data_IF_913468329709
#
_entry.id   IF_913468329709
#
_cell.length_a   1.000
_cell.length_b   1.000
_cell.length_c   1.000
_cell.angle_alpha   90.00
_cell.angle_beta   90.00
_cell.angle_gamma   90.00
#
_symmetry.space_group_name_H-M   'P 1'
#
loop_
_entity.id
_entity.type
_entity.pdbx_description
1 polymer ?
#
# COMPACT_ATOMS: atom_id res chain seq x y z
N UNK A 1 -6.04 -27.16 24.08
CA UNK A 1 -7.09 -27.07 23.12
C UNK A 1 -6.49 -27.10 21.29
N UNK A 2 -7.23 -27.67 20.04
CA UNK A 2 -7.42 -27.64 18.76
C UNK A 2 -7.44 -25.90 18.53
N UNK A 3 -6.74 -26.01 17.18
CA UNK A 3 -7.66 -24.25 16.82
C UNK A 3 -8.85 -24.38 16.38
N UNK A 4 -9.39 -25.20 15.62
CA UNK A 4 -11.19 -25.18 15.57
C UNK A 4 -12.21 -24.99 16.89
N UNK A 5 -11.74 -25.73 17.27
CA UNK A 5 -12.20 -25.85 18.84
C UNK A 5 -11.89 -24.50 19.93
N UNK A 6 -10.76 -23.28 19.33
CA UNK A 6 -10.58 -21.94 19.67
C UNK A 6 -11.18 -21.65 19.18
N UNK A 7 -11.20 -21.10 17.73
CA UNK A 7 -12.11 -20.30 17.00
C UNK A 7 -13.83 -20.56 17.55
N UNK A 8 -13.93 -21.72 17.98
CA UNK A 8 -15.22 -21.88 18.16
C UNK A 8 -15.69 -20.77 19.34
N UNK A 9 -15.15 -21.08 20.35
CA UNK A 9 -15.32 -20.46 21.73
C UNK A 9 -14.59 -18.86 21.27
N UNK A 10 -13.99 -18.99 21.04
CA UNK A 10 -13.42 -17.71 20.33
C UNK A 10 -14.95 -16.88 19.71
N UNK A 11 -15.14 -17.01 18.56
CA UNK A 11 -16.64 -16.62 17.74
C UNK A 11 -17.45 -16.46 19.11
N UNK A 12 -18.09 -17.84 19.87
CA UNK A 12 -18.86 -17.43 21.22
C UNK A 12 -18.43 -16.25 22.05
N UNK A 13 -17.41 -16.02 22.70
CA UNK A 13 -17.20 -15.44 23.53
C UNK A 13 -17.17 -13.33 22.85
N UNK A 14 -16.78 -13.33 21.54
CA UNK A 14 -16.91 -11.85 20.77
C UNK A 14 -18.87 -11.99 20.29
N UNK A 15 -18.79 -12.67 20.45
CA UNK A 15 -21.02 -12.72 19.79
C UNK A 15 -21.46 -11.98 21.11
N UNK A 16 -21.02 -12.70 22.38
CA UNK A 16 -21.37 -12.52 23.71
C UNK A 16 -21.36 -10.95 24.06
N UNK A 17 -20.37 -10.60 23.55
CA UNK A 17 -19.80 -9.02 24.09
C UNK A 17 -20.43 -8.00 22.87
N UNK A 18 -21.53 -8.32 22.08
CA UNK A 18 -21.75 -7.87 21.05
C UNK A 18 -21.39 -7.17 19.87
N UNK A 19 -20.36 -7.57 19.96
CA UNK A 19 -19.12 -7.84 18.65
C UNK A 19 -20.49 -8.41 17.23
N UNK A 20 -21.36 -7.57 16.83
CA UNK A 20 -22.42 -7.82 15.39
C UNK A 20 -21.77 -7.99 14.11
N UNK A 21 -20.20 -8.06 14.22
CA UNK A 21 -19.13 -8.46 12.15
C UNK A 21 -18.40 -9.52 12.96
N UNK A 22 -19.00 -10.36 11.66
CA UNK A 22 -18.22 -11.34 11.27
C UNK A 22 -16.95 -11.43 11.37
N UNK A 23 -16.33 -11.94 12.45
CA UNK A 23 -14.26 -11.64 12.57
C UNK A 23 -14.11 -13.02 11.61
N UNK A 24 -13.44 -13.06 10.26
CA UNK A 24 -13.07 -13.97 9.59
C UNK A 24 -12.02 -14.88 10.66
N UNK A 25 -12.22 -16.48 9.96
CA UNK A 25 -11.14 -17.27 10.83
C UNK A 25 -10.13 -16.86 10.47
N UNK A 26 -9.55 -16.25 9.45
CA UNK A 26 -7.86 -15.91 9.09
C UNK A 26 -7.39 -14.76 10.54
N UNK A 27 -8.51 -13.84 10.45
CA UNK A 27 -8.06 -13.03 12.08
C UNK A 27 -8.38 -13.97 13.19
N UNK A 28 -9.17 -14.42 13.49
CA UNK A 28 -8.90 -15.37 14.73
C UNK A 28 -7.88 -16.06 14.86
N UNK A 29 -7.17 -16.62 13.57
CA UNK A 29 -5.95 -16.89 13.73
C UNK A 29 -5.07 -16.38 13.90
N UNK A 30 -4.32 -14.81 13.56
CA UNK A 30 -3.79 -13.94 13.84
C UNK A 30 -3.49 -13.17 14.84
N UNK A 31 -5.05 -13.51 15.33
CA UNK A 31 -5.11 -13.09 17.05
C UNK A 31 -5.07 -14.26 17.76
N UNK A 32 -4.49 -15.02 17.74
CA UNK A 32 -4.06 -16.38 18.29
C UNK A 32 -3.04 -16.53 18.13
N UNK A 33 -2.16 -16.55 17.22
CA UNK A 33 -1.00 -16.28 16.62
C UNK A 33 0.01 -15.23 18.22
N UNK A 34 -0.97 -13.88 17.78
CA UNK A 34 -0.68 -12.59 18.70
C UNK A 34 -0.57 -13.32 20.11
N UNK A 35 -1.71 -13.66 20.80
CA UNK A 35 -1.73 -14.02 22.12
C UNK A 35 -1.17 -14.82 22.34
N UNK A 36 -0.25 -16.17 21.81
CA UNK A 36 0.29 -16.89 21.72
C UNK A 36 2.05 -16.81 21.83
N UNK A 37 2.17 -15.93 21.30
CA UNK A 37 3.86 -14.67 20.97
C UNK A 37 3.80 -13.83 22.52
N UNK A 38 2.39 -13.12 23.14
CA UNK A 38 2.22 -12.71 24.38
C UNK A 38 2.70 -12.99 25.52
N UNK A 39 1.60 -14.28 25.02
CA UNK A 39 1.66 -15.68 26.80
C UNK A 39 3.86 -15.95 26.58
N UNK A 40 4.09 -16.25 25.46
CA UNK A 40 5.55 -16.53 25.66
C UNK A 40 6.47 -15.80 25.74
N UNK A 41 6.26 -14.68 25.85
CA UNK A 41 7.16 -13.49 26.46
C UNK A 41 6.83 -13.60 27.71
N UNK A 42 5.55 -13.67 28.46
CA UNK A 42 5.55 -13.18 29.86
C UNK A 42 5.74 -14.73 30.57
N UNK A 43 5.13 -15.86 30.22
CA UNK A 43 5.48 -17.11 30.53
C UNK A 43 5.98 -18.20 29.31
N UNK A 44 7.26 -18.00 29.54
CA UNK A 44 7.26 -19.01 28.45
C UNK A 44 7.65 -20.24 28.98
N UNK A 45 7.91 -21.51 27.86
CA UNK A 45 7.57 -22.92 28.54
C UNK A 45 8.68 -23.09 28.76
N UNK A 46 8.84 -24.09 29.60
CA UNK A 46 10.29 -24.48 30.38
C UNK A 46 10.48 -25.81 29.67
N UNK A 47 11.49 -26.23 28.65
CA UNK A 47 11.72 -27.25 28.70
C UNK A 47 12.98 -27.86 28.41
N UNK A 48 13.17 -29.51 28.49
CA UNK A 48 14.44 -30.08 28.86
C UNK A 48 14.64 -30.87 27.44
N UNK A 49 15.59 -30.23 26.99
CA UNK A 49 16.46 -31.33 26.00
C UNK A 49 17.23 -32.66 26.76
N UNK A 50 17.36 -33.45 26.34
CA UNK A 50 18.23 -34.63 26.60
C UNK A 50 18.78 -35.61 25.53
N UNK A 51 19.59 -35.29 25.22
CA UNK A 51 20.72 -36.26 24.23
C UNK A 51 21.70 -37.03 24.84
N UNK A 52 22.26 -38.45 24.14
CA UNK A 52 23.63 -38.68 24.36
C UNK A 52 24.52 -38.11 22.98
N UNK A 53 25.64 -37.34 23.05
CA UNK A 53 26.38 -37.24 22.49
C UNK A 53 26.96 -37.75 22.06
N UNK A 54 27.86 -38.42 20.79
CA UNK A 54 28.25 -38.78 20.14
C UNK A 54 29.44 -38.36 19.63
N UNK A 55 30.63 -38.60 19.82
CA UNK A 55 31.83 -37.52 19.11
C UNK A 55 32.32 -38.22 17.93
N UNK A 56 32.18 -39.44 17.90
CA UNK A 56 32.48 -40.39 16.69
C UNK A 56 31.64 -40.54 15.55
N UNK A 57 31.89 -39.90 14.39
CA UNK A 57 30.72 -40.08 13.18
C UNK A 57 31.79 -40.94 12.16
N UNK A 58 30.92 -41.84 11.74
CA UNK A 58 31.93 -42.88 11.06
C UNK A 58 31.12 -43.21 9.80
N UNK A 59 31.87 -43.11 9.00
CA UNK A 59 31.04 -43.03 6.94
C UNK A 59 30.22 -42.22 7.35
N UNK A 60 29.96 -41.28 7.24
CA UNK A 60 28.61 -40.08 6.74
C UNK A 60 28.71 -40.21 5.35
N UNK A 61 27.51 -40.37 4.64
CA UNK A 61 27.78 -40.44 3.42
C UNK A 61 27.22 -38.67 2.70
N UNK A 62 27.45 -38.36 2.01
CA UNK A 62 27.12 -37.17 1.20
C UNK A 62 27.73 -37.41 0.18
N UNK A 63 26.58 -36.63 -0.87
CA UNK A 63 26.66 -36.24 -2.50
C UNK A 63 26.90 -35.13 -2.94
N UNK A 64 28.34 -34.91 -3.50
CA UNK A 64 28.64 -33.87 -4.11
C UNK A 64 27.49 -32.85 -5.14
N UNK A 65 28.00 -31.61 -5.04
CA UNK A 65 26.97 -31.00 -6.04
C UNK A 65 27.10 -30.95 -7.30
N UNK A 66 26.22 -30.74 -8.45
CA UNK A 66 26.26 -30.86 -9.79
C UNK A 66 27.65 -30.09 -9.90
N UNK A 67 27.90 -28.75 -9.57
CA UNK A 67 29.44 -28.42 -9.86
C UNK A 67 30.59 -28.49 -8.62
N UNK A 68 31.68 -28.47 -9.26
CA UNK A 68 32.44 -27.84 -8.43
C UNK A 68 32.21 -26.97 -7.38
N UNK A 69 33.30 -26.49 -6.37
CA UNK A 69 33.45 -25.23 -5.46
C UNK A 69 31.85 -24.52 -5.52
N UNK A 70 31.08 -25.86 -4.74
CA UNK A 70 29.97 -25.39 -4.26
C UNK A 70 29.91 -26.33 -2.41
N UNK A 71 29.52 -25.57 -1.86
CA UNK A 71 28.92 -26.07 -0.56
C UNK A 71 28.01 -27.42 -0.30
N UNK A 72 28.15 -28.71 0.24
CA UNK A 72 27.13 -29.22 0.49
C UNK A 72 27.46 -29.65 2.16
N UNK A 73 26.01 -29.53 3.03
CA UNK A 73 26.14 -29.55 4.14
C UNK A 73 25.74 -30.94 4.63
N UNK A 74 27.09 -31.41 5.55
CA UNK A 74 26.75 -32.78 6.62
C UNK A 74 25.98 -33.05 7.36
N UNK A 75 25.40 -33.57 7.75
CA UNK A 75 24.28 -33.91 8.60
C UNK A 75 24.61 -33.46 10.35
N UNK A 76 26.19 -33.35 10.59
CA UNK A 76 26.55 -33.49 12.04
C UNK A 76 27.83 -32.47 11.78
N UNK A 77 27.95 -31.07 12.66
CA UNK A 77 28.36 -30.00 13.05
C UNK A 77 28.04 -29.78 14.50
N UNK A 78 29.20 -28.86 15.26
CA UNK A 78 30.30 -28.06 14.24
C UNK A 78 31.39 -29.88 14.28
N UNK A 79 32.30 -29.27 13.51
CA UNK A 79 33.30 -29.97 13.22
C UNK A 79 34.82 -30.24 14.10
N UNK A 80 35.60 -31.01 14.57
CA UNK A 80 36.52 -30.90 15.28
C UNK A 80 37.83 -30.93 14.47
N UNK A 81 38.31 -29.30 14.15
CA UNK A 81 39.88 -29.35 13.35
C UNK A 81 40.34 -30.16 13.09
N UNK A 82 40.48 -30.91 11.66
CA UNK A 82 41.69 -31.85 11.47
C UNK A 82 41.54 -33.13 11.80
N UNK A 83 39.96 -33.48 12.36
CA UNK A 83 39.83 -34.53 12.27
C UNK A 83 39.42 -35.78 11.46
N UNK A 84 38.95 -35.08 9.93
CA UNK A 84 38.20 -35.64 9.44
C UNK A 84 39.21 -36.64 8.17
N UNK A 85 38.42 -37.39 7.68
CA UNK A 85 39.32 -38.39 6.47
C UNK A 85 38.37 -38.90 5.47
N UNK A 86 38.21 -37.83 4.70
CA UNK A 86 36.91 -38.59 2.87
C UNK A 86 37.65 -39.70 2.27
N UNK A 87 36.43 -40.51 2.04
CA UNK A 87 36.91 -41.23 1.01
C UNK A 87 36.18 -41.67 -0.32
N UNK A 88 36.00 -41.97 -1.41
CA UNK A 88 35.04 -42.71 -2.16
C UNK A 88 33.83 -43.65 -1.25
N UNK A 89 32.71 -43.95 -2.04
CA UNK A 89 31.73 -44.66 -1.35
C UNK A 89 31.96 -45.98 -1.08
N UNK A 90 33.51 -46.56 -2.08
CA UNK A 90 34.10 -47.64 -1.62
C UNK A 90 35.03 -48.02 -0.27
N UNK A 91 35.19 -46.91 0.14
CA UNK A 91 36.82 -46.35 0.92
C UNK A 91 37.95 -47.11 0.84
N UNK A 92 37.86 -46.97 -0.91
CA UNK A 92 39.38 -47.39 -1.38
C UNK A 92 40.41 -46.53 -1.61
N UNK A 93 39.57 -45.17 -1.93
CA UNK A 93 40.40 -43.76 -2.31
C UNK A 93 40.57 -42.39 -1.29
N UNK A 94 41.66 -42.55 -0.82
CA UNK A 94 41.48 -40.71 0.58
C UNK A 94 41.79 -40.07 -0.22
N UNK A 95 40.90 -39.05 -0.01
CA UNK A 95 41.21 -37.82 -0.35
C UNK A 95 41.76 -36.46 0.31
N UNK A 96 42.57 -35.70 -0.39
CA UNK A 96 43.59 -34.88 1.08
C UNK A 96 42.72 -33.28 0.95
N UNK A 97 42.74 -33.30 2.01
CA UNK A 97 42.40 -31.46 2.49
C UNK A 97 42.98 -30.58 1.43
N UNK A 98 42.25 -29.31 1.28
CA UNK A 98 42.97 -28.14 0.30
C UNK A 98 44.01 -28.71 -0.80
N UNK A 99 43.50 -29.86 -1.35
CA UNK A 99 43.77 -30.58 -2.50
C UNK A 99 42.24 -31.12 -3.65
N UNK A 100 41.89 -31.90 -2.91
CA UNK A 100 40.59 -32.58 -3.48
C UNK A 100 39.03 -31.93 -3.02
N UNK A 101 39.05 -31.34 -1.49
CA UNK A 101 38.45 -30.81 -0.85
C UNK A 101 38.88 -29.59 -0.07
N UNK A 102 37.52 -28.85 0.34
CA UNK A 102 37.74 -27.93 1.43
C UNK A 102 36.79 -28.03 2.45
N UNK A 103 36.92 -27.87 3.75
CA UNK A 103 35.63 -28.12 4.71
C UNK A 103 36.01 -27.11 5.72
N UNK A 104 34.12 -26.82 6.21
CA UNK A 104 33.86 -25.82 6.87
C UNK A 104 33.84 -26.17 8.27
N UNK A 105 34.35 -26.71 9.18
CA UNK A 105 34.22 -27.25 10.46
C UNK A 105 33.28 -26.62 11.24
N UNK A 106 33.29 -25.10 11.33
CA UNK A 106 32.52 -24.25 11.85
C UNK A 106 30.11 -25.32 11.54
N UNK A 107 30.43 -24.88 10.19
CA UNK A 107 29.30 -25.20 9.41
C UNK A 107 28.52 -26.42 8.92
N UNK A 108 30.06 -27.34 9.07
CA UNK A 108 29.95 -28.40 8.45
C UNK A 108 29.40 -28.44 7.41
N UNK A 109 30.06 -28.03 6.58
CA UNK A 109 29.34 -27.97 4.70
C UNK A 109 31.11 -28.33 3.89
N UNK A 110 31.19 -29.12 3.31
CA UNK A 110 31.85 -29.70 2.29
C UNK A 110 32.16 -29.43 0.99
N UNK A 111 33.29 -28.95 0.47
CA UNK A 111 33.17 -28.62 -0.53
C UNK A 111 34.31 -28.75 -1.97
N UNK A 112 34.05 -29.49 -3.11
CA UNK A 112 34.91 -30.36 -4.00
C UNK A 112 35.62 -28.71 -4.61
N UNK A 113 37.08 -29.11 -4.88
CA UNK A 113 38.17 -28.60 -5.45
C UNK A 113 38.19 -28.78 -6.93
N UNK A 114 37.77 -27.43 -7.65
CA UNK A 114 37.81 -27.45 -9.07
C UNK A 114 39.19 -27.95 -9.77
N UNK A 115 39.49 -28.97 -10.49
CA UNK A 115 40.73 -29.79 -10.63
C UNK A 115 41.31 -31.06 -9.24
N UNK A 116 40.70 -31.38 -8.61
CA UNK A 116 41.15 -31.89 -7.42
C UNK A 116 40.43 -33.45 -8.57
N UNK A 117 40.66 -34.52 -7.05
CA UNK A 117 40.27 -35.70 -7.58
C UNK A 117 39.10 -36.37 -7.36
N UNK A 118 38.26 -35.29 -6.65
CA UNK A 118 36.97 -35.46 -6.05
C UNK A 118 36.13 -35.40 -7.29
N UNK A 119 35.10 -36.30 -7.44
CA UNK A 119 34.29 -35.98 -8.72
C UNK A 119 32.92 -35.02 -8.26
N UNK A 120 32.37 -33.93 -9.26
CA UNK A 120 31.06 -33.26 -8.65
C UNK A 120 29.97 -34.78 -8.86
N UNK A 121 28.81 -34.14 -8.42
CA UNK A 121 27.47 -35.56 -8.66
C UNK A 121 27.97 -36.93 -7.63
N UNK A 122 28.75 -37.06 -7.57
CA UNK A 122 29.31 -38.06 -6.73
C UNK A 122 29.13 -38.72 -5.14
N UNK A 123 28.57 -40.19 -4.87
CA UNK A 123 28.38 -40.31 -3.15
C UNK A 123 30.34 -40.04 -2.83
N UNK A 124 30.17 -39.93 -1.60
CA UNK A 124 31.32 -40.07 -0.80
C UNK A 124 31.52 -40.31 0.73
N UNK A 125 31.91 -41.12 1.50
CA UNK A 125 32.06 -41.27 3.20
C UNK A 125 32.92 -40.26 3.40
N UNK A 126 32.34 -39.85 4.45
CA UNK A 126 33.07 -39.21 5.55
C UNK A 126 33.71 -39.41 6.88
N UNK A 127 34.41 -39.86 7.81
CA UNK A 127 34.83 -39.95 8.73
C UNK A 127 35.40 -38.90 9.89
N UNK A 128 34.80 -38.41 11.09
CA UNK A 128 35.29 -37.46 11.23
C UNK A 128 34.79 -37.43 13.18
N UNK A 129 35.59 -36.76 14.15
CA UNK A 129 35.13 -36.42 15.09
C UNK A 129 34.19 -35.17 15.31
N UNK A 130 33.41 -34.92 15.82
CA UNK A 130 32.61 -33.60 15.98
C UNK A 130 33.64 -32.83 17.31
N UNK A 131 33.26 -31.44 17.33
CA UNK A 131 33.94 -30.44 18.28
C UNK A 131 33.02 -30.71 19.61
N UNK A 132 34.11 -31.10 20.89
CA UNK A 132 33.69 -31.72 22.00
C UNK A 132 33.79 -30.33 22.94
N UNK A 133 33.86 -29.14 22.40
CA UNK A 133 33.11 -27.77 23.05
C UNK A 133 32.05 -27.02 22.41
N UNK A 134 31.92 -26.96 21.36
CA UNK A 134 30.87 -26.66 20.75
C UNK A 134 29.70 -27.77 20.22
N UNK A 135 28.57 -27.40 20.80
CA UNK A 135 27.48 -28.07 20.35
C UNK A 135 26.34 -27.09 19.70
N UNK A 136 26.03 -27.57 18.13
CA UNK A 136 24.98 -26.76 17.73
C UNK A 136 23.96 -27.10 18.46
N UNK A 137 23.04 -25.99 18.77
CA UNK A 137 21.83 -25.88 19.39
C UNK A 137 20.80 -25.75 18.35
N UNK A 138 21.16 -25.19 17.29
CA UNK A 138 19.92 -24.49 16.54
C UNK A 138 19.18 -25.58 15.95
N UNK A 139 19.78 -26.55 15.12
CA UNK A 139 19.28 -27.55 14.16
C UNK A 139 18.75 -28.99 15.53
N UNK A 140 18.95 -28.48 17.31
CA UNK A 140 18.64 -29.15 18.54
C UNK A 140 17.60 -28.89 18.97
N UNK A 141 17.79 -27.60 18.88
CA UNK A 141 16.24 -26.59 20.61
C UNK A 141 15.53 -26.15 19.30
N UNK A 142 14.25 -26.32 19.34
CA UNK A 142 13.33 -25.68 18.64
C UNK A 142 13.05 -24.49 19.50
N UNK A 143 13.61 -23.43 18.64
CA UNK A 143 13.14 -22.20 18.88
C UNK A 143 13.58 -21.30 20.41
N UNK A 144 14.43 -22.15 20.79
CA UNK A 144 15.02 -21.38 22.31
C UNK A 144 14.78 -19.80 22.51
N UNK A 145 14.52 -19.54 23.73
CA UNK A 145 14.54 -17.81 23.86
C UNK A 145 15.61 -17.90 25.19
N UNK A 146 15.65 -18.89 25.58
CA UNK A 146 17.17 -18.69 26.80
C UNK A 146 17.29 -19.95 27.53
N UNK A 147 18.68 -20.34 27.03
CA UNK A 147 18.97 -21.28 27.76
C UNK A 147 19.24 -20.88 29.22
N UNK A 148 18.65 -21.68 30.19
CA UNK A 148 18.52 -21.73 31.77
C UNK A 148 19.83 -22.39 32.35
N UNK A 149 20.43 -23.37 31.91
CA UNK A 149 21.28 -24.38 32.82
C UNK A 149 21.49 -25.46 31.83
N UNK A 150 22.65 -25.65 31.77
CA UNK A 150 23.26 -27.11 31.15
C UNK A 150 23.68 -28.34 31.84
N UNK A 151 23.60 -29.72 31.75
CA UNK A 151 24.06 -30.51 32.65
C UNK A 151 24.83 -31.47 31.85
N UNK A 152 26.14 -31.76 32.60
CA UNK A 152 27.04 -32.69 31.64
C UNK A 152 26.95 -34.13 32.61
N UNK A 153 26.11 -35.47 32.14
CA UNK A 153 26.46 -36.58 32.76
C UNK A 153 27.48 -37.34 32.28
N UNK A 154 28.75 -37.97 33.34
CA UNK A 154 29.29 -38.92 32.69
C UNK A 154 28.54 -39.58 33.60
N UNK A 155 28.60 -41.05 32.53
CA UNK A 155 27.97 -42.84 32.76
C UNK A 155 27.94 -42.77 34.52
N UNK A 156 29.32 -42.54 35.10
CA UNK A 156 29.47 -42.88 36.57
C UNK A 156 29.21 -41.80 37.99
N UNK A 157 29.25 -40.23 37.17
CA UNK A 157 28.94 -39.38 38.47
C UNK A 157 27.66 -38.93 39.04
N UNK A 158 27.26 -39.55 40.14
CA UNK A 158 26.52 -38.56 40.95
C UNK A 158 27.28 -37.54 41.93
N UNK A 159 28.00 -36.72 42.34
CA UNK A 159 26.39 -35.34 41.82
C UNK A 159 26.36 -34.41 40.59
N UNK A 160 25.32 -34.64 39.86
CA UNK A 160 25.33 -33.58 38.48
C UNK A 160 26.22 -32.23 38.61
N UNK A 161 26.80 -32.12 38.10
CA UNK A 161 28.04 -30.91 37.79
C UNK A 161 27.31 -29.87 37.40
N UNK A 162 27.62 -28.61 37.63
CA UNK A 162 26.81 -27.13 36.55
C UNK A 162 27.99 -26.66 36.10
N UNK A 163 27.77 -27.04 34.76
CA UNK A 163 29.07 -26.37 33.80
C UNK A 163 28.60 -24.77 33.70
N UNK A 164 29.97 -24.25 33.31
CA UNK A 164 29.79 -22.54 32.85
C UNK A 164 29.66 -23.24 31.05
N UNK A 165 28.42 -21.83 30.46
CA UNK A 165 28.62 -22.01 29.29
C UNK A 165 28.08 -20.51 28.97
N UNK A 166 28.05 -20.76 27.03
CA UNK A 166 28.19 -19.50 26.53
C UNK A 166 27.57 -19.64 25.18
N UNK A 167 26.74 -18.73 24.23
CA UNK A 167 26.34 -19.06 23.14
C UNK A 167 26.49 -17.89 22.25
N UNK A 168 27.04 -18.71 21.13
CA UNK A 168 27.86 -17.89 20.57
C UNK A 168 27.32 -17.86 18.75
N UNK A 169 26.35 -17.37 18.21
CA UNK A 169 25.62 -18.12 16.97
C UNK A 169 24.40 -19.20 17.58
N UNK A 170 24.94 -19.72 17.03
CA UNK A 170 23.92 -21.12 16.94
C UNK A 170 24.69 -22.22 17.48
N UNK A 171 25.34 -22.20 18.44
CA UNK A 171 26.49 -23.04 19.07
C UNK A 171 26.60 -22.36 20.53
N UNK A 172 26.09 -23.49 21.48
CA UNK A 172 26.47 -23.33 22.87
C UNK A 172 27.61 -24.23 22.94
N UNK A 173 28.46 -23.19 23.92
CA UNK A 173 30.17 -23.33 24.23
C UNK A 173 30.16 -23.65 25.51
N UNK A 174 30.71 -25.19 25.76
CA UNK A 174 30.71 -25.41 27.43
C UNK A 174 32.21 -24.55 27.61
N UNK A 175 32.46 -23.66 28.68
CA UNK A 175 33.29 -22.87 29.69
C UNK A 175 33.95 -23.65 30.72
N UNK A 176 34.88 -23.59 30.51
CA UNK A 176 35.65 -24.28 31.96
C UNK A 176 34.70 -24.31 33.22
N UNK A 177 35.22 -25.44 34.04
CA UNK A 177 35.56 -25.80 35.25
C UNK A 177 36.43 -25.19 36.58
N UNK A 178 36.38 -24.33 36.45
CA UNK A 178 37.28 -24.06 37.63
C UNK A 178 38.48 -23.47 37.48
N UNK A 179 39.98 -24.13 38.25
CA UNK A 179 41.13 -24.08 37.54
C UNK A 179 41.39 -24.63 36.38
N UNK A 180 40.81 -25.49 36.09
CA UNK A 180 41.38 -26.61 35.02
C UNK A 180 41.15 -25.85 33.55
N UNK A 181 42.33 -26.16 32.69
CA UNK A 181 41.89 -25.54 31.09
C UNK A 181 40.80 -26.39 30.47
N UNK A 182 39.95 -25.40 29.58
CA UNK A 182 38.84 -26.22 29.09
C UNK A 182 38.49 -27.73 28.88
N UNK A 183 37.55 -28.26 29.53
CA UNK A 183 37.19 -29.95 29.56
C UNK A 183 35.88 -30.08 28.19
N UNK A 184 36.93 -31.16 27.31
CA UNK A 184 36.09 -31.51 26.40
C UNK A 184 35.25 -32.17 26.71
N UNK A 185 33.91 -32.31 26.45
CA UNK A 185 32.76 -33.52 25.98
C UNK A 185 33.85 -34.85 25.76
N UNK A 186 33.16 -36.03 26.54
CA UNK A 186 33.76 -37.34 25.96
C UNK A 186 33.05 -37.93 25.24
N UNK A 187 32.93 -38.71 24.33
CA UNK A 187 32.46 -39.87 23.62
C UNK A 187 30.98 -40.32 24.45
N UNK A 188 29.80 -40.13 24.25
CA UNK A 188 28.84 -41.28 24.98
C UNK A 188 28.52 -40.12 26.53
N UNK A 189 28.73 -39.01 26.41
CA UNK A 189 28.38 -38.28 27.44
C UNK A 189 26.81 -37.52 27.46
N UNK A 190 26.14 -37.73 27.90
CA UNK A 190 24.60 -37.29 28.41
C UNK A 190 24.39 -36.05 28.70
N UNK A 191 23.95 -35.07 27.85
CA UNK A 191 23.61 -33.84 28.11
C UNK A 191 21.97 -33.76 28.61
N UNK A 192 22.12 -32.64 28.96
CA UNK A 192 20.85 -32.17 29.62
C UNK A 192 20.41 -30.42 29.64
N UNK A 193 20.37 -29.67 28.63
CA UNK A 193 19.76 -28.44 28.23
C UNK A 193 18.43 -27.97 29.12
N UNK A 194 18.02 -27.02 29.58
CA UNK A 194 17.51 -26.62 30.11
C UNK A 194 17.20 -25.32 29.74
N UNK A 195 16.22 -25.23 28.68
CA UNK A 195 15.64 -23.58 28.10
C UNK A 195 14.28 -23.05 28.37
N UNK A 196 14.46 -22.30 27.87
CA UNK A 196 12.86 -21.75 28.05
C UNK A 196 12.44 -21.31 26.02
N UNK A 197 11.42 -21.70 26.03
CA UNK A 197 11.06 -21.94 24.42
C UNK A 197 9.55 -21.12 24.47
N UNK A 198 8.93 -20.73 23.13
CA UNK A 198 8.15 -20.26 22.75
C UNK A 198 7.14 -21.60 22.58
N UNK A 199 5.48 -20.94 23.08
CA UNK A 199 4.72 -21.54 23.20
C UNK A 199 4.62 -22.33 21.35
N UNK A 200 4.13 -23.42 21.25
CA UNK A 200 3.27 -23.56 19.74
C UNK A 200 2.27 -23.51 20.04
N UNK A 201 1.54 -22.89 18.46
CA UNK A 201 0.40 -22.54 18.47
C UNK A 201 -0.58 -23.81 18.26
N UNK A 202 -1.90 -23.90 18.40
CA UNK A 202 -2.71 -25.16 18.42
C UNK A 202 -2.86 -25.14 16.67
N UNK A 203 -2.91 -26.22 16.16
CA UNK A 203 -3.07 -26.21 15.20
C UNK A 203 -4.31 -27.50 14.64
N UNK A 204 -4.75 -27.47 13.38
CA UNK A 204 -5.64 -28.21 13.39
C UNK A 204 -6.12 -29.54 13.84
N UNK A 205 -5.08 -30.42 14.05
CA UNK A 205 -5.39 -31.97 14.93
C UNK A 205 -4.05 -31.95 16.07
N UNK A 206 -3.42 -30.86 16.74
CA UNK A 206 -2.82 -30.70 17.58
C UNK A 206 -3.05 -29.73 18.45
N UNK A 207 -2.95 -29.83 19.67
CA UNK A 207 -3.07 -28.51 21.09
C UNK A 207 -2.22 -27.46 20.62
N UNK A 208 -2.07 -26.55 21.47
CA UNK A 208 -1.23 -25.79 21.06
C UNK A 208 -0.12 -26.36 22.54
N UNK A 209 0.65 -25.43 22.97
CA UNK A 209 1.88 -26.31 24.22
C UNK A 209 1.59 -25.68 24.92
N UNK A 210 0.71 -24.89 25.39
CA UNK A 210 0.59 -23.86 26.53
C UNK A 210 -0.09 -25.11 27.95
N UNK A 211 -0.06 -25.16 29.10
CA UNK A 211 -0.64 -26.21 30.13
C UNK A 211 -2.38 -25.71 30.08
N UNK A 212 -3.02 -26.50 29.73
CA UNK A 212 -4.22 -26.12 29.97
C UNK A 212 -5.40 -25.47 30.77
N UNK A 213 -4.75 -24.33 32.27
CA UNK A 213 -5.06 -23.68 33.17
C UNK A 213 -5.08 -22.38 32.50
N UNK A 214 -4.49 -22.48 31.47
CA UNK A 214 -3.76 -21.29 30.59
C UNK A 214 -4.56 -20.85 29.36
N UNK A 215 -6.20 -21.96 29.46
CA UNK A 215 -6.78 -22.18 28.13
C UNK A 215 -7.88 -20.86 28.34
N UNK A 216 -8.41 -20.24 29.39
CA UNK A 216 -9.28 -19.57 29.74
C UNK A 216 -8.47 -17.81 29.30
N UNK A 217 -6.86 -17.84 29.77
CA UNK A 217 -6.05 -16.41 29.66
C UNK A 217 -6.09 -16.21 27.66
N UNK A 218 -5.54 -17.46 26.97
CA UNK A 218 -5.19 -17.59 25.57
C UNK A 218 -6.66 -17.04 25.22
N UNK A 219 -7.76 -17.57 25.68
CA UNK A 219 -9.64 -16.88 25.05
C UNK A 219 -9.43 -15.43 25.13
N UNK A 220 -9.08 -14.96 26.48
CA UNK A 220 -9.34 -13.69 26.45
C UNK A 220 -8.26 -13.02 26.14
N UNK A 221 -6.65 -13.16 26.11
CA UNK A 221 -5.75 -12.40 25.45
C UNK A 221 -6.27 -12.34 23.77
N UNK A 222 -6.58 -13.58 22.90
CA UNK A 222 -6.81 -13.67 21.59
C UNK A 222 -8.33 -13.09 21.04
N UNK A 223 -9.16 -12.99 21.76
CA UNK A 223 -10.11 -12.05 21.98
C UNK A 223 -10.16 -10.60 21.84
N UNK A 224 -8.80 -9.85 23.00
CA UNK A 224 -8.51 -9.21 23.47
C UNK A 224 -8.13 -8.80 21.61
N UNK A 225 -7.08 -9.54 21.13
CA UNK A 225 -6.42 -8.93 19.92
C UNK A 225 -7.34 -8.91 18.65
N UNK A 226 -8.71 -9.86 18.63
CA UNK A 226 -9.16 -9.78 17.60
C UNK A 226 -9.97 -8.56 17.53
N UNK A 227 -10.38 -8.28 18.60
CA UNK A 227 -10.69 -6.87 18.68
C UNK A 227 -10.05 -5.44 18.68
N UNK A 228 -9.05 -5.84 18.81
CA UNK A 228 -7.65 -4.59 18.26
C UNK A 228 -7.62 -4.65 16.90
N UNK A 229 -7.43 -6.12 16.48
CA UNK A 229 -7.47 -5.85 14.95
C UNK A 229 -8.31 -5.73 13.88
N UNK A 230 -9.83 -5.49 14.15
CA UNK A 230 -10.90 -4.87 13.85
C UNK A 230 -11.07 -3.37 14.17
N UNK A 231 -10.87 -3.15 15.20
CA UNK A 231 -10.79 -1.69 15.23
C UNK A 231 -9.78 -0.89 14.46
N UNK A 232 -8.62 -1.92 14.13
CA UNK A 232 -7.83 -1.08 13.37
C UNK A 232 -8.21 -1.47 12.13
N UNK A 233 -9.00 -2.39 11.10
CA UNK A 233 -9.55 -2.32 10.02
C UNK A 233 -10.21 -1.08 9.71
N UNK A 234 -11.19 -1.34 10.81
CA UNK A 234 -12.42 -0.02 10.81
C UNK A 234 -11.86 1.64 10.97
N UNK A 235 -10.56 1.42 11.39
CA UNK A 235 -9.84 2.93 11.63
C UNK A 235 -9.54 3.24 10.07
N UNK A 236 -8.93 2.13 9.39
CA UNK A 236 -8.23 2.09 7.74
C UNK A 236 -9.47 1.92 7.08
N UNK A 237 -10.35 1.85 7.04
CA UNK A 237 -11.58 2.14 6.08
C UNK A 237 -12.55 3.44 6.49
N UNK A 238 -12.57 3.34 7.30
CA UNK A 238 -13.19 5.41 7.74
C UNK A 238 -12.08 6.30 7.28
N UNK A 239 -10.86 6.27 7.27
CA UNK A 239 -9.93 7.10 6.71
C UNK A 239 -9.88 7.19 5.24
N UNK A 240 -10.12 5.82 4.67
CA UNK A 240 -10.29 5.84 3.24
C UNK A 240 -12.06 6.31 2.59
N UNK A 241 -12.79 6.22 3.15
CA UNK A 241 -13.78 7.05 3.09
C UNK A 241 -13.53 8.17 2.96
N UNK A 242 -13.39 9.16 4.48
CA UNK A 242 -13.05 10.21 4.18
C UNK A 242 -12.24 10.49 3.04
N UNK A 243 -11.11 10.27 2.75
CA UNK A 243 -10.41 10.26 1.42
C UNK A 243 -10.97 10.47 -0.38
N UNK A 244 -12.16 9.33 0.34
CA UNK A 244 -12.97 9.26 -0.73
C UNK A 244 -13.63 10.60 -0.77
N UNK A 245 -14.84 10.60 0.04
CA UNK A 245 -15.35 12.12 0.27
C UNK A 245 -14.77 13.36 0.23
N UNK A 246 -13.87 13.89 -0.12
CA UNK A 246 -12.77 14.90 -0.19
C UNK A 246 -12.45 14.87 -1.32
N UNK A 247 -12.40 14.11 -2.12
CA UNK A 247 -12.14 13.65 -3.75
C UNK A 247 -13.17 14.14 -4.42
N UNK A 248 -14.79 13.40 -3.53
CA UNK A 248 -15.68 14.07 -3.93
C UNK A 248 -16.24 15.78 -3.71
N UNK A 249 -15.84 15.87 -3.23
CA UNK A 249 -16.27 17.57 -3.04
C UNK A 249 -14.95 18.28 -3.56
N UNK A 250 -14.10 17.82 -4.20
CA UNK A 250 -13.42 18.75 -4.93
C UNK A 250 -13.77 18.82 -6.25
N UNK A 251 -14.22 17.90 -6.61
CA UNK A 251 -14.92 17.66 -8.11
C UNK A 251 -16.24 17.99 -7.66
N UNK A 252 -17.36 18.62 -6.87
CA UNK A 252 -18.01 19.33 -6.77
C UNK A 252 -17.79 21.05 -6.65
N UNK A 253 -16.55 21.40 -6.02
CA UNK A 253 -16.18 22.67 -6.18
C UNK A 253 -15.89 23.03 -7.33
N UNK A 254 -14.91 21.80 -8.14
CA UNK A 254 -14.46 22.26 -9.91
C UNK A 254 -16.07 22.55 -10.65
N UNK A 255 -17.00 21.71 -10.39
CA UNK A 255 -18.31 21.92 -11.45
C UNK A 255 -19.01 23.26 -10.86
N UNK A 256 -18.89 23.74 -9.52
CA UNK A 256 -19.38 24.89 -8.92
C UNK A 256 -18.59 26.20 -9.84
N UNK A 257 -17.18 26.26 -9.68
CA UNK A 257 -16.42 26.82 -10.27
C UNK A 257 -17.05 26.91 -11.85
N UNK A 258 -16.82 26.15 -12.63
CA UNK A 258 -17.29 26.04 -13.95
C UNK A 258 -18.55 26.60 -14.09
N UNK A 259 -19.80 26.32 -13.19
CA UNK A 259 -20.97 27.20 -12.95
C UNK A 259 -20.82 28.68 -12.94
N UNK A 260 -20.32 29.01 -12.13
CA UNK A 260 -19.58 30.44 -11.73
C UNK A 260 -18.92 31.39 -13.38
N UNK A 261 -18.20 30.81 -13.33
CA UNK A 261 -17.53 30.83 -15.25
C UNK A 261 -18.99 31.09 -16.27
N UNK A 262 -19.25 30.09 -16.40
CA UNK A 262 -20.51 29.68 -17.19
C UNK A 262 -21.90 31.05 -17.12
N UNK A 263 -21.77 31.40 -15.86
CA UNK A 263 -22.69 32.43 -15.92
C UNK A 263 -22.39 33.93 -15.68
N UNK A 264 -20.78 34.00 -15.47
CA UNK A 264 -20.42 35.56 -15.65
C UNK A 264 -20.27 35.49 -17.64
N UNK A 265 -20.07 34.53 -18.05
CA UNK A 265 -19.44 34.76 -19.60
C UNK A 265 -20.78 34.79 -20.23
N UNK A 266 -21.89 34.64 -19.61
CA UNK A 266 -23.64 34.80 -20.38
C UNK A 266 -23.80 36.51 -19.63
N UNK A 267 -23.58 36.54 -18.68
CA UNK A 267 -23.82 38.06 -18.16
C UNK A 267 -23.05 39.50 -18.80
N UNK A 268 -21.81 38.84 -19.09
CA UNK A 268 -20.98 39.95 -19.52
C UNK A 268 -21.25 39.79 -21.51
N UNK A 269 -20.85 38.45 -21.63
CA UNK A 269 -21.24 38.45 -23.37
C UNK A 269 -22.12 38.17 -23.95
N UNK A 270 -23.21 37.88 -23.35
CA UNK A 270 -24.14 37.52 -24.12
C UNK A 270 -24.94 38.86 -24.17
N UNK A 271 -25.71 39.36 -22.52
CA UNK A 271 -26.55 40.43 -22.49
C UNK A 271 -25.78 41.50 -23.16
N UNK A 272 -24.43 41.86 -23.40
CA UNK A 272 -23.85 42.98 -23.82
C UNK A 272 -24.38 43.36 -24.95
N UNK A 273 -24.06 42.04 -25.66
CA UNK A 273 -24.36 41.71 -26.86
C UNK A 273 -25.73 42.11 -26.96
N UNK A 274 -26.44 41.82 -26.58
CA UNK A 274 -28.02 41.83 -26.91
C UNK A 274 -28.32 43.56 -26.79
N UNK A 275 -27.88 43.59 -25.71
CA UNK A 275 -27.74 45.05 -24.87
C UNK A 275 -27.48 46.02 -26.12
N UNK A 276 -26.16 46.16 -27.29
CA UNK A 276 -25.16 46.36 -28.14
C UNK A 276 -26.16 46.78 -29.77
N UNK A 277 -27.19 45.35 -29.45
CA UNK A 277 -28.00 45.07 -30.55
C UNK A 277 -29.54 45.88 -30.77
N UNK A 278 -29.88 45.83 -29.10
CA UNK A 278 -31.28 46.65 -29.39
C UNK A 278 -31.15 48.38 -28.87
N UNK A 279 -29.60 48.84 -28.85
CA UNK A 279 -29.40 50.01 -29.07
C UNK A 279 -29.19 50.40 -30.55
N UNK A 280 -28.53 49.67 -31.15
CA UNK A 280 -28.55 49.69 -32.49
C UNK A 280 -30.08 50.01 -33.36
N UNK A 281 -30.88 48.97 -32.96
CA UNK A 281 -31.57 49.10 -33.39
C UNK A 281 -32.76 50.07 -33.35
N UNK A 282 -32.89 50.27 -32.07
CA UNK A 282 -33.17 51.60 -31.61
C UNK A 282 -32.80 52.83 -32.45
N UNK A 283 -31.74 52.91 -32.68
CA UNK A 283 -31.00 54.26 -33.33
C UNK A 283 -31.42 53.99 -34.93
N UNK A 284 -31.48 52.74 -35.42
CA UNK A 284 -31.93 52.49 -36.58
C UNK A 284 -33.68 52.62 -37.42
N UNK A 285 -34.57 52.83 -35.80
CA UNK A 285 -35.63 53.36 -36.00
C UNK A 285 -35.95 54.28 -35.75
N UNK A 286 -34.67 55.16 -35.22
CA UNK A 286 -34.64 56.61 -34.98
C UNK A 286 -34.24 57.10 -36.46
N UNK A 287 -33.71 56.58 -37.39
CA UNK A 287 -33.38 56.76 -38.65
C UNK A 287 -34.50 56.98 -39.47
N UNK A 288 -35.43 55.72 -39.53
CA UNK A 288 -36.48 55.40 -40.20
C UNK A 288 -37.66 56.49 -39.76
N UNK A 289 -37.65 56.96 -38.67
CA UNK A 289 -38.69 58.17 -38.23
C UNK A 289 -38.36 59.29 -39.42
N UNK A 290 -37.14 59.46 -39.08
CA UNK A 290 -36.83 61.07 -39.58
C UNK A 290 -37.20 60.94 -41.47
N UNK A 291 -36.79 59.58 -41.52
CA UNK A 291 -36.92 58.83 -43.34
C UNK A 291 -38.32 59.20 -43.71
N UNK A 292 -39.66 58.81 -42.71
CA UNK A 292 -41.01 58.80 -43.01
C UNK A 292 -41.45 60.17 -42.77
N UNK A 293 -40.61 61.10 -41.99
CA UNK A 293 -41.10 62.86 -41.79
C UNK A 293 -40.94 63.08 -43.25
N UNK A 294 -40.01 62.75 -43.96
CA UNK A 294 -39.56 63.84 -45.30
C UNK A 294 -41.11 63.75 -46.47
N UNK A 295 -41.20 62.71 -46.46
CA UNK A 295 -42.95 63.03 -47.31
C UNK A 295 -43.56 63.50 -46.94
N UNK A 296 -43.50 63.42 -45.93
CA UNK A 296 -44.97 64.32 -44.98
C UNK A 296 -44.17 65.65 -45.61
N UNK A 297 -43.37 66.10 -44.88
CA UNK A 297 -42.99 67.55 -45.16
C UNK A 297 -42.43 67.93 -46.60
N UNK A 298 -42.75 67.19 -47.70
CA UNK A 298 -42.64 67.21 -49.04
C UNK A 298 -44.26 67.54 -49.40
N UNK A 299 -45.46 66.47 -48.83
CA UNK A 299 -46.52 66.81 -49.27
C UNK A 299 -47.14 68.42 -48.67
N UNK A 300 -46.41 68.47 -47.56
CA UNK A 300 -47.45 69.69 -46.92
C UNK A 300 -46.58 70.86 -47.99
N UNK A 301 -45.42 71.03 -48.83
CA UNK A 301 -44.81 72.58 -49.42
C UNK A 301 -45.93 71.61 -50.49
N UNK A 302 -46.27 70.31 -51.55
CA UNK A 302 -47.14 70.50 -52.52
C UNK A 302 -48.57 71.13 -52.36
N UNK A 303 -49.04 71.38 -50.85
CA UNK A 303 -50.41 71.52 -50.88
C UNK A 303 -50.14 73.25 -50.71
N UNK A 304 -49.16 74.06 -50.25
CA UNK A 304 -48.85 75.28 -49.96
C UNK A 304 -48.58 75.72 -51.87
N UNK A 305 -48.01 75.18 -52.52
CA UNK A 305 -48.11 74.85 -54.15
C UNK A 305 -49.40 75.10 -54.67
N UNK A 306 -50.18 73.93 -54.56
CA UNK A 306 -51.37 74.33 -55.20
C UNK A 306 -52.09 74.95 -54.10
N UNK A 307 -52.23 75.65 -53.62
CA UNK A 307 -52.95 77.00 -52.93
C UNK A 307 -52.76 78.14 -53.78
N UNK A 308 -51.06 78.29 -53.95
CA UNK A 308 -50.40 79.21 -54.83
C UNK A 308 -51.18 79.51 -56.35
N UNK A 309 -51.51 77.84 -56.84
CA UNK A 309 -52.03 77.99 -57.86
C UNK A 309 -53.22 78.22 -57.74
N UNK A 310 -54.33 77.95 -56.94
CA UNK A 310 -55.56 78.03 -57.19
C UNK A 310 -55.76 79.80 -57.01
N UNK A 311 -54.74 80.27 -56.23
CA UNK A 311 -54.75 81.72 -55.92
C UNK A 311 -54.45 82.45 -57.45
N UNK A 312 -54.07 81.63 -58.33
CA UNK A 312 -53.60 82.65 -59.29
C UNK A 312 -55.15 83.53 -60.62
N UNK A 313 -55.95 82.40 -60.65
CA UNK A 313 -57.12 82.79 -61.39
C UNK A 313 -58.22 83.92 -60.45
N UNK A 314 -58.13 84.08 -58.86
CA UNK A 314 -58.35 84.90 -58.97
C UNK A 314 -57.70 86.34 -58.57
N UNK A 315 -56.14 86.51 -58.54
CA UNK A 315 -55.18 87.48 -59.31
C UNK A 315 -55.23 87.58 -60.67
N UNK A 316 -55.55 86.97 -61.45
CA UNK A 316 -55.70 86.84 -63.20
C UNK A 316 -57.28 87.59 -63.06
N UNK A 317 -57.85 87.33 -62.37
CA UNK A 317 -59.62 87.91 -62.58
C UNK A 317 -59.43 89.53 -62.43
N UNK A 318 -58.66 89.60 -61.02
CA UNK A 318 -58.39 90.98 -60.98
C UNK A 318 -57.65 92.43 -62.15
N UNK A 319 -56.59 91.52 -62.45
CA UNK A 319 -56.16 92.15 -63.38
C UNK A 319 -57.03 92.18 -64.83
N UNK A 320 -57.95 91.01 -65.01
CA UNK A 320 -58.99 91.68 -66.14
C UNK A 320 -60.18 92.69 -65.39
N UNK A 321 -60.07 92.44 -64.34
CA UNK A 321 -61.06 93.85 -63.96
C UNK A 321 -60.41 95.17 -63.99
N UNK A 322 -59.15 95.58 -63.92
CA UNK A 322 -58.38 96.51 -64.11
C UNK A 322 -58.15 97.19 -65.48
N UNK A 323 -58.01 95.64 -65.82
CA UNK A 323 -57.79 96.05 -67.54
C UNK A 323 -58.95 96.50 -68.20
N UNK A 324 -60.12 96.05 -67.86
CA UNK A 324 -61.80 96.45 -68.12
C UNK A 324 -62.06 97.77 -67.81
N UNK A 325 -61.88 98.47 -66.47
CA UNK A 325 -61.59 99.83 -65.61
C UNK A 325 -60.98 100.56 -67.01
N UNK A 326 -59.51 100.37 -67.13
CA UNK A 326 -58.77 100.89 -67.69
C UNK A 326 -59.71 101.09 -69.71
N UNK A 327 -59.57 100.34 -69.89
CA UNK A 327 -60.36 100.79 -71.18
C UNK A 327 -61.81 101.23 -71.38
N UNK A 328 -62.60 101.33 -70.22
CA UNK A 328 -63.87 102.23 -69.45
C UNK A 328 -63.19 103.42 -69.67
N UNK A 329 -61.65 104.22 -69.16
CA UNK A 329 -61.39 105.06 -68.69
C UNK A 329 -61.07 105.85 -69.93
N UNK A 330 -60.22 105.18 -71.16
CA UNK A 330 -59.64 105.24 -72.38
C UNK A 330 -60.98 105.91 -73.41
N UNK A 331 -62.37 105.03 -73.02
CA UNK A 331 -63.10 105.36 -73.84
C UNK A 331 -63.74 106.61 -73.56
N UNK A 332 -64.22 107.17 -72.33
CA UNK A 332 -64.16 108.41 -71.90
C UNK A 332 -63.45 109.22 -72.20
N UNK A 333 -61.95 108.83 -72.30
CA UNK A 333 -60.87 110.11 -73.14
C UNK A 333 -61.35 110.24 -74.39
N UNK A 334 -61.48 109.23 -75.01
CA UNK A 334 -61.55 109.34 -76.64
C UNK A 334 -62.98 109.70 -77.09
N UNK A 335 -63.92 109.81 -76.28
CA UNK A 335 -65.14 110.59 -76.32
C UNK A 335 -65.07 112.16 -76.07
N UNK A 336 -64.57 112.68 -75.28
CA UNK A 336 -63.98 114.16 -74.72
C UNK A 336 -63.05 114.22 -75.93
N UNK A 337 -61.82 113.66 -76.44
CA UNK A 337 -61.23 113.93 -77.50
C UNK A 337 -62.14 114.34 -78.83
N UNK A 338 -63.61 113.38 -79.26
CA UNK A 338 -64.00 113.73 -80.09
C UNK A 338 -65.26 114.49 -79.77
N UNK A 339 -65.29 115.32 -78.93
CA UNK A 339 -66.44 116.01 -78.77
C UNK A 339 -65.95 117.71 -78.63
N UNK A 340 -64.38 118.00 -79.18
CA UNK A 340 -64.27 119.42 -79.26
C UNK A 340 -63.75 119.23 -80.59
#
# INVERSE_FOLDING_TARGET
>A
MNIATVRANLTLMLSLDGCTAEISDAELDRAMEQATAALSRFSPREVVYQTVYNLDVTAESFTTDASDDVDVTLGNKPIRFNSETVTNSGATVTYVRDTDYELDYINGAIRTISGGAMSASTSHLITYEMDGVLIDIDTVLTEPIEIQRVDLLTAEEIPVEMEGWSVFGGFLEILNRGDESQRRIIDNTHIRIYYTAHHAEPAASTSGSWPRFLDEVMLIGASGFALLIEMNQRQHAAVVDLATARTRLGSIAAVHTAIGTTITDLMTTEYTAIRTSLVSAKAEFALANIQLDKPIAASAELEDAKTAVDLAPTSIAKVSDIIDEANVIIDKMEALLNGA
#
